data_IF_205126635242
#
_entry.id   IF_205126635242
#
_cell.length_a   1.000
_cell.length_b   1.000
_cell.length_c   1.000
_cell.angle_alpha   90.00
_cell.angle_beta   90.00
_cell.angle_gamma   90.00
#
_symmetry.space_group_name_H-M   'P 1'
#
loop_
_entity.id
_entity.type
_entity.pdbx_description
1 polymer ?
#
# COMPACT_ATOMS: atom_id res chain seq x y z
N UNK A 1 8.49 -29.24 -19.27
CA UNK A 1 7.70 -28.10 -19.34
C UNK A 1 8.63 -26.92 -20.17
N UNK A 2 8.20 -25.89 -21.18
CA UNK A 2 8.49 -25.50 -21.68
C UNK A 2 8.06 -23.70 -21.51
N UNK A 3 8.89 -23.12 -20.91
CA UNK A 3 8.25 -21.93 -20.93
C UNK A 3 7.42 -21.00 -21.90
N UNK A 4 7.63 -21.16 -23.40
CA UNK A 4 6.73 -20.53 -24.21
C UNK A 4 4.91 -20.95 -23.73
N UNK A 5 4.92 -22.35 -23.52
CA UNK A 5 4.04 -22.40 -23.06
C UNK A 5 3.18 -22.38 -21.97
N UNK A 6 3.89 -21.20 -21.44
CA UNK A 6 3.38 -20.80 -19.79
C UNK A 6 2.95 -19.48 -20.39
N UNK A 7 3.33 -18.66 -21.45
CA UNK A 7 3.35 -17.63 -21.34
C UNK A 7 1.45 -16.55 -21.11
N UNK A 8 1.02 -17.41 -20.78
CA UNK A 8 -0.54 -16.92 -20.12
C UNK A 8 -0.65 -16.61 -19.08
N UNK A 9 0.60 -17.33 -18.26
CA UNK A 9 0.37 -17.33 -16.68
C UNK A 9 1.50 -15.62 -16.37
N UNK A 10 2.32 -15.28 -17.32
CA UNK A 10 3.28 -14.46 -17.07
C UNK A 10 2.51 -13.20 -17.13
N UNK A 11 1.01 -12.95 -17.45
CA UNK A 11 0.20 -11.94 -17.60
C UNK A 11 -0.09 -11.64 -15.96
N UNK A 12 -0.10 -10.18 -15.55
CA UNK A 12 -1.02 -9.61 -15.01
C UNK A 12 -2.58 -10.62 -14.46
N UNK A 13 -2.72 -10.91 -13.21
CA UNK A 13 -4.39 -11.22 -13.14
C UNK A 13 -5.18 -10.25 -13.42
N UNK A 14 -6.67 -10.48 -13.89
CA UNK A 14 -7.29 -9.28 -13.73
C UNK A 14 -7.78 -8.51 -12.53
N UNK A 15 -8.44 -7.52 -12.63
CA UNK A 15 -8.35 -6.59 -11.47
C UNK A 15 -9.37 -7.37 -10.38
N UNK A 16 -9.14 -7.73 -9.26
CA UNK A 16 -9.88 -8.11 -7.80
C UNK A 16 -10.48 -6.97 -7.27
N UNK A 17 -12.07 -6.95 -7.40
CA UNK A 17 -13.29 -6.26 -6.83
C UNK A 17 -13.05 -6.17 -5.11
N UNK A 18 -12.95 -5.09 -4.72
CA UNK A 18 -13.03 -4.63 -3.16
C UNK A 18 -13.97 -3.88 -2.97
N UNK A 19 -14.74 -3.52 -1.59
CA UNK A 19 -14.89 -2.52 -1.15
C UNK A 19 -14.13 -1.46 -0.43
N UNK A 20 -14.33 -0.05 -0.79
CA UNK A 20 -13.61 1.16 -0.06
C UNK A 20 -14.69 1.58 0.91
N UNK A 21 -14.35 2.13 2.08
CA UNK A 21 -15.17 2.91 3.05
C UNK A 21 -14.27 4.02 3.62
N UNK A 22 -14.96 5.00 3.17
CA UNK A 22 -14.10 6.30 4.04
C UNK A 22 -15.34 7.27 4.18
N UNK A 23 -14.84 8.13 5.56
CA UNK A 23 -15.80 9.09 5.67
C UNK A 23 -15.67 10.68 5.28
N UNK A 24 -16.57 11.37 4.80
CA UNK A 24 -16.75 12.76 4.26
C UNK A 24 -17.24 13.65 5.08
N UNK A 25 -16.83 14.98 5.29
CA UNK A 25 -17.68 15.61 6.04
C UNK A 25 -18.61 16.22 4.75
N UNK A 26 -19.91 16.72 5.63
CA UNK A 26 -20.84 17.59 4.85
C UNK A 26 -21.02 18.75 4.34
N UNK A 27 -20.53 19.23 3.44
CA UNK A 27 -20.08 20.87 2.98
C UNK A 27 -21.40 21.19 1.90
N UNK A 28 -21.50 22.79 1.72
CA UNK A 28 -22.57 23.52 1.19
C UNK A 28 -22.40 22.82 -0.35
N UNK A 29 -21.00 22.80 -0.85
CA UNK A 29 -20.61 21.75 -2.27
C UNK A 29 -20.90 20.72 -2.44
N UNK A 30 -20.99 20.12 -1.82
CA UNK A 30 -21.37 18.39 -1.30
C UNK A 30 -22.64 17.65 -1.15
N UNK A 31 -23.35 18.67 -0.46
CA UNK A 31 -24.88 18.55 0.21
C UNK A 31 -26.01 18.00 -0.64
N UNK A 32 -26.31 17.96 -1.70
CA UNK A 32 -27.04 17.95 -2.43
C UNK A 32 -26.61 15.99 -3.24
N UNK A 33 -25.38 16.14 -3.59
CA UNK A 33 -25.06 14.70 -3.77
C UNK A 33 -25.31 13.71 -2.49
N UNK A 34 -24.46 13.90 -1.65
CA UNK A 34 -25.05 13.44 -0.33
C UNK A 34 -26.15 13.26 0.35
N UNK A 35 -26.77 13.74 0.14
CA UNK A 35 -28.42 13.92 0.15
C UNK A 35 -29.02 12.62 -0.31
N UNK A 36 -28.51 12.63 -1.84
CA UNK A 36 -29.24 11.92 -3.00
C UNK A 36 -28.56 10.60 -2.55
N UNK A 37 -27.48 10.34 -2.37
CA UNK A 37 -26.51 8.92 -2.09
C UNK A 37 -27.03 8.67 -1.51
N UNK A 38 -27.29 8.76 -0.03
CA UNK A 38 -27.45 8.16 1.32
C UNK A 38 -28.56 8.07 1.70
N UNK A 39 -29.88 8.46 1.27
CA UNK A 39 -31.10 8.62 1.38
C UNK A 39 -31.31 8.81 2.87
N UNK A 40 -30.05 10.15 3.47
CA UNK A 40 -30.23 10.64 4.29
C UNK A 40 -31.33 11.53 4.50
N UNK A 41 -32.59 12.00 5.43
CA UNK A 41 -33.24 13.30 4.81
C UNK A 41 -33.02 14.40 5.76
N UNK A 42 -32.06 14.17 7.25
CA UNK A 42 -31.88 15.48 8.12
C UNK A 42 -29.78 15.19 8.06
N UNK A 43 -29.52 15.88 6.73
CA UNK A 43 -28.47 15.96 6.95
C UNK A 43 -28.09 17.31 7.15
N UNK A 44 -26.69 17.18 8.37
CA UNK A 44 -26.29 19.24 8.88
C UNK A 44 -25.05 19.35 8.32
N UNK A 45 -24.63 20.39 7.63
CA UNK A 45 -23.40 20.98 7.11
C UNK A 45 -22.46 20.62 8.77
N UNK A 46 -21.02 19.96 8.53
CA UNK A 46 -20.21 19.98 9.47
C UNK A 46 -21.04 18.30 9.95
N UNK A 47 -21.46 17.51 9.62
CA UNK A 47 -21.58 15.96 9.86
C UNK A 47 -20.60 15.24 9.07
N UNK A 48 -19.78 14.21 9.91
CA UNK A 48 -19.16 13.72 9.01
C UNK A 48 -20.07 11.78 8.37
N UNK A 49 -20.32 11.80 7.13
CA UNK A 49 -20.46 10.96 6.76
C UNK A 49 -19.75 9.56 6.20
N UNK A 50 -19.98 8.37 6.50
CA UNK A 50 -19.30 7.02 6.10
C UNK A 50 -20.35 6.41 4.93
N UNK A 51 -19.06 6.61 3.69
CA UNK A 51 -19.62 6.31 2.82
C UNK A 51 -19.01 5.00 1.94
N UNK A 52 -19.45 3.99 1.42
CA UNK A 52 -19.19 3.06 0.65
C UNK A 52 -18.84 2.62 -0.68
N UNK A 53 -18.13 2.30 -1.58
CA UNK A 53 -18.25 2.22 -2.97
C UNK A 53 -17.33 0.61 -3.60
N UNK A 54 -17.81 0.13 -4.85
CA UNK A 54 -16.66 -0.87 -4.89
C UNK A 54 -16.02 -0.03 -5.40
N UNK A 55 -14.54 -0.56 -6.06
CA UNK A 55 -13.40 -0.73 -6.34
C UNK A 55 -12.62 -2.05 -7.26
N UNK A 56 -12.06 -1.17 -7.71
CA UNK A 56 -11.50 -2.93 -8.92
C UNK A 56 -9.78 -2.39 -7.88
N UNK A 57 -9.14 -3.97 -7.75
CA UNK A 57 -7.58 -3.74 -7.46
C UNK A 57 -6.87 -4.26 -8.12
N UNK A 58 -6.09 -4.39 -9.45
CA UNK A 58 -5.21 -5.11 -10.06
C UNK A 58 -3.68 -4.97 -9.41
N UNK A 59 -2.86 -5.97 -9.49
CA UNK A 59 -1.35 -6.39 -9.30
C UNK A 59 -0.84 -5.10 -10.07
N UNK A 60 0.68 -4.34 -9.49
CA UNK A 60 1.28 -3.84 -10.50
C UNK A 60 1.93 -4.54 -11.40
N UNK A 61 1.99 -3.82 -12.35
CA UNK A 61 2.98 -4.44 -13.57
C UNK A 61 3.84 -4.05 -13.50
N UNK A 62 5.09 -4.38 -14.65
CA UNK A 62 6.37 -4.04 -14.68
C UNK A 62 6.08 -2.66 -14.53
N UNK A 63 5.61 -1.98 -15.59
CA UNK A 63 5.67 -0.81 -16.02
C UNK A 63 5.40 0.24 -14.62
N UNK A 64 4.27 -0.34 -14.30
CA UNK A 64 3.74 0.31 -12.78
C UNK A 64 4.83 0.22 -11.77
N UNK A 65 5.62 -0.43 -11.90
CA UNK A 65 7.08 -1.41 -10.77
C UNK A 65 7.67 -0.13 -10.88
N UNK A 66 7.85 0.21 -12.37
CA UNK A 66 9.35 1.15 -12.64
C UNK A 66 8.78 2.91 -12.46
N UNK A 67 7.42 2.89 -12.86
CA UNK A 67 6.79 4.18 -12.44
C UNK A 67 6.89 4.60 -10.56
N UNK A 68 6.54 3.86 -10.02
CA UNK A 68 6.97 3.37 -8.43
C UNK A 68 8.10 4.05 -8.11
N UNK A 69 8.95 2.99 -8.92
CA UNK A 69 10.43 3.29 -8.51
C UNK A 69 11.02 4.48 -8.78
N UNK A 70 10.55 5.43 -9.38
CA UNK A 70 11.27 7.25 -9.71
C UNK A 70 10.70 7.52 -8.33
N UNK A 71 10.10 7.33 -7.49
CA UNK A 71 9.85 8.11 -6.05
C UNK A 71 11.12 7.66 -5.12
N UNK A 72 12.00 6.87 -5.61
CA UNK A 72 13.09 6.77 -4.97
C UNK A 72 14.50 7.31 -5.28
N UNK A 73 15.04 8.11 -4.84
CA UNK A 73 16.13 9.13 -5.07
C UNK A 73 17.68 8.57 -4.91
N UNK A 74 18.20 8.60 -6.03
CA UNK A 74 19.50 7.18 -6.21
C UNK A 74 20.52 7.97 -6.47
N UNK A 75 21.76 7.76 -5.53
CA UNK A 75 23.05 8.16 -6.34
C UNK A 75 23.57 6.98 -6.83
N UNK A 76 23.92 7.37 -7.88
CA UNK A 76 24.21 6.71 -9.01
C UNK A 76 25.33 6.86 -9.22
N UNK A 77 26.37 5.45 -8.85
CA UNK A 77 27.97 5.29 -9.22
C UNK A 77 27.88 4.73 -10.90
N UNK A 78 28.35 5.64 -11.67
CA UNK A 78 28.24 4.92 -13.40
C UNK A 78 29.52 4.24 -13.45
N UNK A 79 30.93 4.39 -12.92
CA UNK A 79 31.61 4.04 -12.99
C UNK A 79 31.74 1.93 -12.46
N UNK A 80 30.69 2.41 -11.35
CA UNK A 80 30.79 0.47 -10.83
C UNK A 80 28.98 0.77 -10.35
N UNK A 81 28.17 0.50 -10.67
CA UNK A 81 26.71 0.03 -10.40
C UNK A 81 26.08 -0.27 -9.03
N UNK A 82 27.16 -1.32 -8.90
CA UNK A 82 26.77 -2.12 -7.10
C UNK A 82 27.28 -1.00 -6.20
N UNK A 83 27.94 0.42 -6.37
CA UNK A 83 28.06 0.92 -5.18
C UNK A 83 27.08 2.15 -5.08
N UNK A 84 25.93 2.01 -5.95
CA UNK A 84 24.73 2.79 -6.04
C UNK A 84 23.89 2.71 -5.09
N UNK A 85 23.44 3.82 -4.16
CA UNK A 85 22.87 3.54 -3.07
C UNK A 85 21.27 4.52 -3.48
N UNK A 86 20.22 4.26 -2.42
CA UNK A 86 18.68 5.22 -2.24
C UNK A 86 19.49 6.27 -1.65
N UNK A 87 19.24 7.26 -1.77
CA UNK A 87 19.46 8.46 -0.78
C UNK A 87 18.38 9.25 -0.11
N UNK A 88 17.46 8.68 -0.59
CA UNK A 88 16.06 9.39 -0.58
C UNK A 88 15.01 8.60 -0.99
N UNK A 89 13.35 8.94 -0.43
CA UNK A 89 12.14 8.63 -0.90
C UNK A 89 11.65 9.34 -0.79
N UNK A 90 10.34 9.99 -2.14
CA UNK A 90 9.26 10.36 -2.04
C UNK A 90 8.12 9.82 -1.64
N UNK A 91 7.42 9.60 -0.34
CA UNK A 91 6.58 8.50 0.09
C UNK A 91 5.26 9.14 -0.76
N UNK A 92 5.51 10.57 -0.71
CA UNK A 92 3.71 11.17 -1.19
C UNK A 92 3.65 10.57 -2.66
N UNK A 93 5.40 10.60 -3.46
CA UNK A 93 5.06 10.04 -5.01
C UNK A 93 4.78 8.71 -5.23
N UNK A 94 5.62 7.88 -4.35
CA UNK A 94 5.64 6.28 -4.35
C UNK A 94 3.81 6.24 -3.84
N UNK A 95 3.21 6.55 -3.12
CA UNK A 95 1.91 6.70 -2.86
C UNK A 95 0.79 6.52 -3.57
N UNK A 96 1.31 7.81 -4.48
CA UNK A 96 0.37 8.37 -5.53
C UNK A 96 0.48 7.76 -6.53
N UNK A 97 1.76 6.56 -7.16
CA UNK A 97 2.27 5.97 -7.94
C UNK A 97 1.45 4.62 -7.88
N UNK A 98 1.42 4.12 -6.86
CA UNK A 98 1.22 2.89 -6.83
C UNK A 98 -0.06 2.92 -6.68
N UNK A 99 -1.28 4.08 -6.35
CA UNK A 99 -2.50 4.27 -6.45
C UNK A 99 -2.73 3.99 -7.61
N UNK A 100 -1.92 4.82 -8.56
CA UNK A 100 -2.35 5.02 -9.92
C UNK A 100 -2.28 3.88 -11.07
N UNK A 101 -0.82 2.59 -10.62
CA UNK A 101 -1.02 1.54 -10.82
C UNK A 101 -1.99 0.22 -10.68
N UNK A 102 -2.58 0.50 -9.58
CA UNK A 102 -3.53 -0.32 -8.58
C UNK A 102 -5.23 0.20 -9.13
N UNK A 103 -5.18 1.10 -8.71
CA UNK A 103 -6.87 1.22 -8.83
C UNK A 103 -7.01 1.37 -9.84
N UNK A 104 -8.75 0.78 -10.11
CA UNK A 104 -9.39 0.55 -11.14
C UNK A 104 -10.56 0.89 -11.59
N UNK A 105 -11.62 1.43 -12.40
CA UNK A 105 -13.06 1.45 -12.52
C UNK A 105 -13.52 0.01 -12.31
N UNK A 106 -12.88 -0.67 -13.27
CA UNK A 106 -13.71 -1.95 -13.80
C UNK A 106 -12.23 -2.83 -13.79
N UNK A 107 -13.45 -4.30 -14.14
CA UNK A 107 -12.49 -5.57 -14.20
C UNK A 107 -11.68 -5.56 -15.21
N UNK A 108 -11.73 -4.98 -15.84
CA UNK A 108 -10.93 -4.35 -17.31
C UNK A 108 -9.66 -4.16 -17.16
N UNK A 109 -9.49 -3.24 -15.67
CA UNK A 109 -8.53 -2.25 -15.94
C UNK A 109 -8.08 -1.33 -16.11
N UNK A 110 -9.05 -0.38 -16.54
CA UNK A 110 -9.46 0.88 -16.76
C UNK A 110 -8.82 1.82 -15.55
N UNK A 111 -8.10 2.94 -15.73
CA UNK A 111 -7.25 3.70 -14.70
C UNK A 111 -8.57 4.42 -13.83
N UNK A 112 -8.93 4.31 -12.78
CA UNK A 112 -9.02 5.64 -12.10
C UNK A 112 -8.53 6.70 -11.80
N UNK A 113 -7.57 6.97 -11.91
CA UNK A 113 -6.55 7.58 -11.76
C UNK A 113 -6.13 7.86 -13.04
N UNK A 114 -5.95 9.59 -13.42
CA UNK A 114 -5.37 9.41 -14.65
C UNK A 114 -3.85 9.67 -14.40
N UNK A 115 -3.67 10.48 -13.71
CA UNK A 115 -2.42 11.16 -12.89
C UNK A 115 -1.70 10.54 -11.26
N UNK A 116 -0.78 11.25 -10.98
CA UNK A 116 -0.25 11.20 -9.86
C UNK A 116 -1.30 12.42 -9.03
N UNK A 117 -0.86 13.87 -10.00
CA UNK A 117 -1.91 14.66 -9.62
C UNK A 117 -2.95 14.84 -8.94
N UNK A 118 -3.51 14.16 -10.06
CA UNK A 118 -5.49 13.62 -9.89
C UNK A 118 -5.50 13.18 -8.46
N UNK A 119 -4.40 12.22 -8.35
CA UNK A 119 -4.58 11.48 -6.93
C UNK A 119 -4.25 12.55 -5.47
N UNK A 120 -3.56 13.50 -5.88
CA UNK A 120 -3.00 14.55 -4.91
C UNK A 120 -4.07 15.78 -4.62
N UNK A 121 -4.67 15.86 -5.79
CA UNK A 121 -6.02 16.83 -5.91
C UNK A 121 -6.97 16.02 -4.86
N UNK A 122 -7.04 14.72 -4.77
CA UNK A 122 -8.00 14.16 -3.89
C UNK A 122 -7.95 13.89 -2.50
N UNK A 123 -9.33 13.99 -1.94
CA UNK A 123 -9.58 13.69 -0.07
C UNK A 123 -8.70 12.93 0.58
N UNK A 124 -7.63 13.51 1.63
CA UNK A 124 -6.28 12.26 2.06
C UNK A 124 -7.27 11.32 2.79
N UNK A 125 -8.53 10.90 3.75
CA UNK A 125 -9.18 10.43 4.20
C UNK A 125 -9.31 8.94 2.78
N UNK A 126 -10.07 9.64 1.68
CA UNK A 126 -10.11 8.52 0.65
C UNK A 126 -8.84 7.84 -0.22
N UNK A 127 -8.17 8.59 -0.31
CA UNK A 127 -6.81 8.27 -0.26
C UNK A 127 -5.66 7.42 0.79
N UNK A 128 -6.30 7.50 1.66
CA UNK A 128 -5.84 6.57 2.57
C UNK A 128 -6.48 5.14 2.83
N UNK A 129 -7.90 5.18 2.22
CA UNK A 129 -8.94 4.40 2.60
C UNK A 129 -8.83 3.49 1.29
N UNK A 130 -8.30 3.93 0.19
CA UNK A 130 -7.89 3.12 -1.12
C UNK A 130 -6.86 2.89 -0.87
N UNK A 131 -5.73 3.36 -0.52
CA UNK A 131 -4.20 2.40 0.17
C UNK A 131 -3.92 1.63 0.65
N UNK A 132 -5.33 1.28 1.50
CA UNK A 132 -5.14 0.19 2.70
C UNK A 132 -5.79 -0.75 1.60
N UNK A 133 -6.97 -0.99 1.01
CA UNK A 133 -7.48 -1.48 0.09
C UNK A 133 -6.33 -2.08 -0.93
N UNK A 134 -6.13 -1.32 -1.53
CA UNK A 134 -4.93 -1.71 -2.43
C UNK A 134 -3.68 -2.64 -1.77
N UNK A 135 -3.50 -1.99 -1.14
CA UNK A 135 -1.93 -3.02 -0.08
C UNK A 135 -2.09 -4.30 0.44
N UNK A 136 -3.66 -4.37 0.73
CA UNK A 136 -4.10 -5.77 0.87
C UNK A 136 -4.14 -6.91 -0.25
N UNK A 137 -4.06 -6.06 -1.27
CA UNK A 137 -3.33 -7.23 -2.90
C UNK A 137 -2.26 -7.23 -3.04
N UNK A 138 -1.60 -6.06 -3.32
CA UNK A 138 -0.58 -5.68 -3.82
C UNK A 138 0.73 -6.25 -2.43
N UNK A 139 0.30 -5.43 -0.99
CA UNK A 139 1.42 -5.91 0.08
C UNK A 139 2.68 -4.72 -0.07
N UNK A 140 1.73 -3.10 -0.53
CA UNK A 140 3.20 -2.74 -0.60
C UNK A 140 3.64 -2.25 0.84
N UNK A 141 3.67 -2.33 1.71
CA UNK A 141 3.71 -2.45 3.00
C UNK A 141 4.89 -3.69 3.80
N UNK A 142 4.73 -4.21 2.91
CA UNK A 142 6.01 -5.55 3.12
C UNK A 142 4.88 -6.32 4.24
N UNK A 143 5.47 -7.54 5.36
CA UNK A 143 5.09 -8.29 6.18
C UNK A 143 4.83 -7.74 7.51
N UNK A 144 5.04 -5.99 7.71
CA UNK A 144 5.18 -5.12 8.51
C UNK A 144 4.10 -5.06 9.22
N UNK A 145 2.91 -6.06 9.41
CA UNK A 145 1.85 -6.20 10.66
C UNK A 145 2.08 -7.13 11.82
N UNK A 146 3.19 -6.93 12.73
CA UNK A 146 3.27 -7.29 13.78
C UNK A 146 2.73 -6.04 14.82
N UNK A 147 0.88 -5.71 14.78
CA UNK A 147 0.78 -4.78 15.14
C UNK A 147 0.31 -5.06 16.55
N UNK A 148 1.08 -4.43 17.61
CA UNK A 148 0.82 -4.91 18.87
C UNK A 148 -0.62 -4.88 19.45
N UNK A 149 -1.03 -5.88 19.52
CA UNK A 149 -2.49 -5.71 20.69
C UNK A 149 -2.15 -5.88 21.93
N UNK A 150 -1.53 -5.13 22.35
CA UNK A 150 -1.38 -4.71 23.80
C UNK A 150 -3.39 -4.91 24.39
N UNK A 151 -3.64 -5.78 24.83
CA UNK A 151 -4.77 -6.02 26.06
C UNK A 151 -4.24 -7.28 26.68
N UNK A 152 -3.77 -7.37 27.85
CA UNK A 152 -3.88 -7.98 29.08
C UNK A 152 -5.03 -8.68 29.18
N UNK A 153 -4.59 -10.48 29.25
CA UNK A 153 -4.85 -10.87 30.16
C UNK A 153 -4.11 -11.94 31.04
N UNK A 154 -2.75 -12.23 31.66
CA UNK A 154 -2.11 -12.43 32.71
C UNK A 154 -1.67 -13.97 32.51
N UNK A 155 -0.64 -14.45 32.85
CA UNK A 155 -0.33 -15.85 32.37
C UNK A 155 1.46 -16.55 31.73
N UNK A 156 2.12 -15.71 32.51
CA UNK A 156 3.48 -16.61 33.16
C UNK A 156 4.20 -16.92 32.09
N UNK A 157 5.06 -16.40 32.12
CA UNK A 157 6.62 -16.50 32.55
C UNK A 157 7.67 -16.23 31.54
N UNK A 158 8.76 -15.05 31.88
CA UNK A 158 9.89 -14.54 31.90
C UNK A 158 10.76 -15.53 33.00
N UNK A 159 12.32 -15.26 32.48
CA UNK A 159 12.35 -14.38 31.48
C UNK A 159 13.90 -14.78 31.51
N UNK A 160 14.39 -14.51 30.41
CA UNK A 160 15.94 -14.73 29.99
C UNK A 160 17.15 -15.12 30.39
N UNK A 161 17.88 -15.95 29.86
CA UNK A 161 19.60 -16.11 30.10
C UNK A 161 20.35 -15.27 28.74
N UNK A 162 20.85 -14.27 28.67
CA UNK A 162 22.19 -13.96 27.85
C UNK A 162 22.96 -14.98 28.57
N UNK A 163 23.89 -15.27 27.57
CA UNK A 163 25.33 -15.72 27.80
C UNK A 163 26.03 -15.71 26.59
N UNK A 164 26.65 -15.01 25.74
CA UNK A 164 27.68 -15.12 24.97
C UNK A 164 29.21 -15.92 25.89
N UNK A 165 29.40 -16.80 26.52
CA UNK A 165 30.66 -17.05 26.96
C UNK A 165 31.89 -17.35 25.90
N UNK A 166 32.95 -17.08 25.84
CA UNK A 166 33.93 -16.87 25.36
C UNK A 166 34.99 -18.16 26.07
N UNK A 167 34.97 -19.13 25.40
CA UNK A 167 36.13 -20.04 26.27
C UNK A 167 37.09 -20.13 25.25
N UNK A 168 38.16 -19.50 25.31
CA UNK A 168 39.47 -19.63 24.97
C UNK A 168 40.95 -20.54 25.72
N UNK A 169 41.57 -21.06 25.18
CA UNK A 169 42.69 -22.35 25.48
C UNK A 169 42.37 -23.59 25.62
N UNK A 170 42.96 -24.66 24.94
CA UNK A 170 44.38 -25.20 24.81
C UNK A 170 44.92 -25.55 23.86
N UNK A 171 46.06 -25.69 23.05
CA UNK A 171 47.01 -26.29 22.43
C UNK A 171 46.81 -27.69 22.67
N UNK A 172 46.79 -29.17 22.29
CA UNK A 172 47.32 -30.56 22.47
C UNK A 172 48.57 -30.87 21.65
N UNK A 173 49.70 -30.62 22.46
CA UNK A 173 50.59 -31.40 22.15
C UNK A 173 50.92 -32.58 20.71
N UNK A 174 51.14 -32.63 20.28
CA UNK A 174 51.96 -33.94 19.63
C UNK A 174 53.59 -33.78 19.23
#
# INVERSE_FOLDING_TARGET
MKLKSLKGLTKIAAPVERTVEWSVEVTEENFDFLQEKTEKKELQIGEMVDLSGQVFIKRLSFEDIEATSKAYQWDFDFENLENSKVIGLNHRLLRAAQLLGSVCEDEKGTKFFESVNDVFDSDPIFVEALYQVADSVNKFSGKLRKKNSTNSNSGVNLPSTESVETESKTVSET
#
